data_IF_454336609907
#
_entry.id   IF_454336609907
#
_cell.length_a   1.000
_cell.length_b   1.000
_cell.length_c   1.000
_cell.angle_alpha   90.00
_cell.angle_beta   90.00
_cell.angle_gamma   90.00
#
_symmetry.space_group_name_H-M   'P 1'
#
loop_
_entity.id
_entity.type
_entity.pdbx_description
1 polymer ?
#
# COMPACT_ATOMS: atom_id res chain seq x y z
N UNK A 1 45.74 13.43 31.71
CA UNK A 1 44.19 12.28 31.37
C UNK A 1 43.45 12.71 32.00
N UNK A 2 42.81 12.92 31.10
CA UNK A 2 40.65 13.56 31.25
C UNK A 2 40.38 13.84 29.55
N UNK A 3 38.94 12.55 29.10
CA UNK A 3 38.96 12.55 28.46
C UNK A 3 37.42 12.79 28.74
N UNK A 4 37.11 13.73 26.94
CA UNK A 4 35.22 14.41 26.54
C UNK A 4 34.27 13.63 26.75
N UNK A 5 33.41 14.01 26.91
CA UNK A 5 31.92 13.61 27.23
C UNK A 5 31.70 12.82 26.01
N UNK A 6 30.26 12.00 26.38
CA UNK A 6 29.59 11.70 24.74
C UNK A 6 27.59 11.39 25.59
N UNK A 7 27.29 12.89 25.18
CA UNK A 7 25.70 12.79 25.18
C UNK A 7 25.55 12.26 23.67
N UNK A 8 24.92 11.01 23.80
CA UNK A 8 24.46 10.84 22.74
C UNK A 8 23.22 10.82 22.27
N UNK A 9 22.59 12.16 21.22
CA UNK A 9 21.56 12.15 20.43
C UNK A 9 21.49 11.00 19.62
N UNK A 10 20.27 10.42 19.73
CA UNK A 10 19.66 9.26 19.25
C UNK A 10 18.87 10.06 17.97
N UNK A 11 19.74 9.88 16.78
CA UNK A 11 19.19 10.31 15.35
C UNK A 11 18.20 10.50 14.67
N UNK A 12 17.65 11.22 14.02
CA UNK A 12 16.36 11.13 13.52
C UNK A 12 16.19 9.96 12.27
N UNK A 13 15.06 10.10 11.90
CA UNK A 13 14.73 8.65 10.46
C UNK A 13 15.38 9.69 9.11
N UNK A 14 16.46 8.97 8.58
CA UNK A 14 16.82 8.57 7.18
C UNK A 14 15.98 7.36 6.43
N UNK A 15 14.96 8.09 6.22
CA UNK A 15 13.87 6.72 5.24
C UNK A 15 14.84 7.45 3.89
N UNK A 16 15.55 6.35 3.46
CA UNK A 16 16.07 7.15 2.27
C UNK A 16 15.00 6.65 1.27
N UNK A 17 14.87 7.69 0.18
CA UNK A 17 14.15 8.06 -0.95
C UNK A 17 14.29 6.72 -2.03
N UNK A 18 15.36 5.88 -1.98
CA UNK A 18 14.77 4.56 -2.57
C UNK A 18 13.90 3.30 -2.25
N UNK A 19 14.25 3.75 -0.66
CA UNK A 19 13.38 2.57 0.40
C UNK A 19 11.98 2.73 0.35
N UNK A 20 11.30 4.43 -0.14
CA UNK A 20 9.82 4.46 0.18
C UNK A 20 9.53 4.37 -2.04
N UNK A 21 10.34 4.56 -2.87
CA UNK A 21 10.00 4.29 -4.03
C UNK A 21 9.86 3.15 -4.13
N UNK A 22 10.81 2.19 -3.68
CA UNK A 22 10.43 0.46 -4.10
C UNK A 22 9.47 0.01 -3.52
N UNK A 23 8.75 0.84 -2.01
CA UNK A 23 7.57 0.71 -1.16
C UNK A 23 6.25 1.12 -1.74
N UNK A 24 6.53 1.75 -2.82
CA UNK A 24 5.10 2.68 -3.75
C UNK A 24 4.97 1.58 -4.53
N UNK A 25 6.28 1.47 -5.45
CA UNK A 25 5.86 0.24 -6.59
C UNK A 25 5.42 -1.21 -6.05
N UNK A 26 6.08 -1.93 -4.80
CA UNK A 26 5.42 -2.98 -4.69
C UNK A 26 4.44 -2.97 -4.36
N UNK A 27 3.26 -1.86 -3.68
CA UNK A 27 2.03 -1.33 -3.28
C UNK A 27 0.69 -0.96 -4.36
N UNK A 28 1.62 -0.95 -5.60
CA UNK A 28 0.79 -0.68 -6.60
C UNK A 28 0.32 -1.82 -7.49
N UNK A 29 1.84 -2.71 -7.37
CA UNK A 29 1.90 -4.23 -8.38
C UNK A 29 0.46 -5.02 -7.15
N UNK A 30 0.89 -4.42 -5.89
CA UNK A 30 0.08 -5.73 -5.06
C UNK A 30 -1.95 -5.22 -5.28
N UNK A 31 -1.37 -4.03 -5.66
CA UNK A 31 -3.22 -2.89 -5.80
C UNK A 31 -3.55 -3.65 -7.13
N UNK A 32 -3.20 -3.44 -8.09
CA UNK A 32 -2.94 -4.13 -9.71
C UNK A 32 -3.91 -6.03 -9.53
N UNK A 33 -2.57 -6.39 -8.88
CA UNK A 33 -3.26 -7.69 -8.46
C UNK A 33 -4.72 -8.05 -8.24
N UNK A 34 -4.87 -7.12 -6.94
CA UNK A 34 -5.89 -6.97 -6.67
C UNK A 34 -7.19 -6.19 -6.88
N UNK A 35 -6.89 -5.44 -8.29
CA UNK A 35 -7.96 -5.05 -9.39
C UNK A 35 -8.04 -5.80 -10.53
N UNK A 36 -6.99 -6.35 -11.01
CA UNK A 36 -7.63 -7.65 -11.71
C UNK A 36 -8.05 -9.04 -11.08
N UNK A 37 -7.94 -9.08 -9.97
CA UNK A 37 -8.98 -10.47 -9.51
C UNK A 37 -10.26 -9.49 -8.75
N UNK A 38 -10.62 -8.33 -9.09
CA UNK A 38 -12.06 -7.89 -8.50
C UNK A 38 -12.70 -8.27 -9.78
N UNK A 39 -13.88 -8.31 -9.43
CA UNK A 39 -15.34 -8.10 -10.66
C UNK A 39 -15.52 -6.76 -10.80
N UNK A 40 -15.79 -7.10 -12.16
CA UNK A 40 -15.95 -5.42 -12.99
C UNK A 40 -16.87 -4.63 -12.40
N UNK A 41 -17.63 -5.04 -11.94
CA UNK A 41 -18.96 -3.89 -11.40
C UNK A 41 -17.98 -3.56 -10.12
N UNK A 42 -17.35 -3.93 -9.28
CA UNK A 42 -16.77 -3.57 -8.31
C UNK A 42 -14.91 -2.77 -8.75
N UNK A 43 -14.54 -2.52 -9.46
CA UNK A 43 -13.62 -1.72 -10.02
C UNK A 43 -13.24 -0.66 -11.03
N UNK A 44 -12.96 0.37 -11.71
CA UNK A 44 -12.89 1.10 -12.49
C UNK A 44 -11.18 1.30 -12.47
N UNK A 45 -11.40 2.45 -13.92
CA UNK A 45 -10.07 3.15 -13.76
C UNK A 45 -10.83 4.61 -14.33
N UNK A 46 -10.30 5.54 -13.64
CA UNK A 46 -10.02 7.11 -13.64
C UNK A 46 -9.74 7.83 -15.83
N UNK A 47 -10.35 8.39 -16.22
CA UNK A 47 -9.60 8.94 -17.13
C UNK A 47 -8.07 9.49 -17.58
N UNK A 48 -7.38 9.71 -16.07
CA UNK A 48 -5.97 9.42 -16.42
C UNK A 48 -5.26 8.08 -16.08
N UNK A 49 -6.22 7.35 -16.34
CA UNK A 49 -5.35 6.41 -15.76
C UNK A 49 -5.31 5.40 -14.99
N UNK A 50 -6.28 5.86 -13.72
CA UNK A 50 -5.77 5.78 -12.24
C UNK A 50 -6.83 4.48 -11.76
N UNK A 51 -6.58 3.60 -11.44
CA UNK A 51 -6.79 2.14 -11.06
C UNK A 51 -7.70 2.14 -9.58
N UNK A 52 -8.81 1.68 -9.80
CA UNK A 52 -9.95 2.28 -8.62
C UNK A 52 -10.45 1.53 -8.30
N UNK A 53 -10.67 0.91 -6.71
CA UNK A 53 -11.62 -0.82 -6.84
C UNK A 53 -12.85 -0.09 -5.63
N UNK A 54 -13.47 -0.23 -5.34
CA UNK A 54 -14.43 -0.28 -4.42
C UNK A 54 -14.25 -1.15 -3.09
N UNK A 55 -14.23 -0.06 -2.11
CA UNK A 55 -13.53 -0.63 -1.14
C UNK A 55 -14.35 -1.49 0.33
N UNK A 56 -14.19 -2.40 0.56
CA UNK A 56 -15.12 -3.01 1.38
C UNK A 56 -15.59 -2.43 2.43
N UNK A 57 -16.90 -2.45 3.05
CA UNK A 57 -17.89 -2.04 4.09
C UNK A 57 -16.65 -1.79 6.01
N UNK A 58 -16.37 -2.60 5.75
CA UNK A 58 -15.48 -2.97 7.11
C UNK A 58 -14.09 -1.91 7.08
N UNK A 59 -13.97 -1.76 6.08
CA UNK A 59 -12.98 -0.64 6.00
C UNK A 59 -13.48 0.85 5.78
N UNK A 60 -14.13 1.06 6.00
CA UNK A 60 -15.10 2.33 5.56
C UNK A 60 -16.20 2.52 4.29
N UNK A 61 -15.73 1.25 3.26
CA UNK A 61 -16.30 1.86 1.82
C UNK A 61 -16.37 2.65 1.00
N UNK A 62 -16.50 2.68 -0.08
CA UNK A 62 -16.50 3.93 -0.98
C UNK A 62 -15.30 3.43 -2.06
N UNK A 63 -14.59 3.92 -3.06
CA UNK A 63 -13.80 4.25 -4.51
C UNK A 63 -12.50 4.73 -3.67
N UNK A 64 -11.51 3.36 -3.89
CA UNK A 64 -10.16 3.88 -3.15
C UNK A 64 -9.28 3.27 -4.73
N UNK A 65 -7.89 4.06 -4.33
CA UNK A 65 -6.40 3.95 -4.77
C UNK A 65 -5.75 2.76 -4.71
N UNK A 66 -4.49 2.76 -5.41
CA UNK A 66 -3.40 1.81 -4.78
C UNK A 66 -2.76 3.25 -3.61
N UNK A 67 -2.82 4.61 -3.61
CA UNK A 67 -2.49 5.56 -2.87
C UNK A 67 -3.41 5.57 -1.50
N UNK A 68 -4.93 5.91 -1.61
CA UNK A 68 -6.05 5.42 -0.45
C UNK A 68 -6.34 3.91 0.01
N UNK A 69 -5.91 2.98 -0.20
CA UNK A 69 -5.83 1.96 0.17
C UNK A 69 -5.60 1.55 1.49
N UNK A 70 -6.26 1.15 2.38
CA UNK A 70 -5.33 0.94 3.85
C UNK A 70 -4.49 -0.33 3.71
N UNK A 71 -3.67 -0.58 4.30
CA UNK A 71 -2.82 -1.88 4.17
C UNK A 71 -3.14 -2.94 4.72
N UNK A 72 -4.14 -2.98 5.37
CA UNK A 72 -4.83 -4.31 6.11
C UNK A 72 -5.87 -4.59 5.04
N UNK A 73 -6.65 -3.89 4.51
CA UNK A 73 -7.38 -4.33 3.46
C UNK A 73 -6.55 -4.23 2.17
N UNK A 74 -5.42 -3.99 1.67
CA UNK A 74 -5.06 -4.56 0.36
C UNK A 74 -4.05 -5.95 0.71
N UNK A 75 -3.93 -6.38 2.17
CA UNK A 75 -3.58 -7.65 2.56
C UNK A 75 -4.44 -8.50 1.94
N UNK A 76 -5.26 -8.48 2.96
CA UNK A 76 -6.50 -9.40 3.40
C UNK A 76 -7.37 -9.43 1.92
N UNK A 77 -7.36 -8.82 0.61
CA UNK A 77 -8.01 -8.94 -0.63
C UNK A 77 -6.48 -9.91 -1.57
N UNK A 78 -5.61 -9.41 -1.21
CA UNK A 78 -4.30 -10.28 -1.66
C UNK A 78 -4.78 -12.14 -1.55
N UNK A 79 -5.09 -12.11 -0.19
CA UNK A 79 -5.40 -13.38 0.40
C UNK A 79 -6.54 -13.90 -0.38
N UNK A 80 -7.24 -12.98 -0.39
CA UNK A 80 -8.91 -13.80 -0.83
C UNK A 80 -8.46 -14.08 -2.34
N UNK A 81 -8.02 -13.21 -3.46
CA UNK A 81 -7.45 -13.77 -4.44
C UNK A 81 -7.16 -14.82 -4.17
N UNK A 82 -6.41 -15.11 -3.85
CA UNK A 82 -5.06 -16.07 -3.94
C UNK A 82 -5.76 -17.65 -3.25
N UNK A 83 -6.99 -17.38 -2.59
CA UNK A 83 -7.78 -18.80 -2.15
C UNK A 83 -8.82 -19.33 -2.82
N UNK A 84 -9.43 -18.40 -3.99
CA UNK A 84 -9.81 -17.92 -5.68
C UNK A 84 -9.49 -18.55 -6.12
N UNK A 85 -8.02 -18.77 -6.18
CA UNK A 85 -7.34 -19.44 -7.42
C UNK A 85 -6.88 -20.65 -7.20
N UNK A 86 -7.05 -21.31 -5.82
CA UNK A 86 -6.90 -22.66 -5.84
C UNK A 86 -8.06 -23.54 -5.77
#
# INVERSE_FOLDING_TARGET
>A
MNHQTKIQKKTGSASSKAGVEKRENEREAAFKNVWRGTHKDYRGCLPDGTLTVMSWAKYGGGLVTASSICVAELAERQEFIKRRAR
#
